data_IF_841174813126
#
_entry.id   IF_841174813126
#
_cell.length_a   1.000
_cell.length_b   1.000
_cell.length_c   1.000
_cell.angle_alpha   90.00
_cell.angle_beta   90.00
_cell.angle_gamma   90.00
#
_symmetry.space_group_name_H-M   'P 1'
#
loop_
_entity.id
_entity.type
_entity.pdbx_description
1 polymer ?
#
# COMPACT_ATOMS: atom_id res chain seq x y z
N UNK A 1 23.89 12.56 -9.77
CA UNK A 1 23.76 11.25 -9.78
C UNK A 1 24.51 10.87 -10.90
N UNK A 2 25.06 9.39 -10.75
CA UNK A 2 26.26 9.08 -11.73
C UNK A 2 25.42 8.19 -13.06
N UNK A 3 24.20 7.95 -13.21
CA UNK A 3 23.49 7.21 -13.62
C UNK A 3 23.23 7.96 -14.83
N UNK A 4 23.02 8.11 -16.12
CA UNK A 4 22.40 8.77 -17.23
C UNK A 4 20.81 8.90 -16.92
N UNK A 5 19.73 9.60 -16.34
CA UNK A 5 18.59 9.16 -16.36
C UNK A 5 17.54 9.75 -17.46
N UNK A 6 17.81 9.10 -18.52
CA UNK A 6 16.94 9.86 -19.95
C UNK A 6 15.71 9.87 -19.78
N UNK A 7 15.01 11.41 -19.58
CA UNK A 7 13.43 11.50 -18.91
C UNK A 7 12.68 10.40 -19.71
N UNK A 8 13.13 10.30 -20.99
CA UNK A 8 11.80 9.69 -21.70
C UNK A 8 11.41 8.11 -21.85
N UNK A 9 12.51 7.62 -21.08
CA UNK A 9 12.77 5.93 -20.37
C UNK A 9 12.50 5.66 -19.41
N UNK A 10 11.31 6.63 -18.54
CA UNK A 10 11.33 6.67 -17.51
C UNK A 10 9.50 5.81 -17.88
N UNK A 11 9.08 4.66 -16.73
CA UNK A 11 8.00 4.23 -16.16
C UNK A 11 7.01 4.95 -15.50
N UNK A 12 6.22 5.58 -15.95
CA UNK A 12 5.02 5.88 -14.97
C UNK A 12 4.08 4.40 -14.31
N UNK A 13 3.29 5.20 -13.22
CA UNK A 13 2.56 4.07 -12.47
C UNK A 13 1.57 3.01 -13.10
N UNK A 14 0.95 4.32 -14.45
CA UNK A 14 0.59 3.44 -16.11
C UNK A 14 0.98 2.73 -16.53
N UNK A 15 2.15 2.92 -16.83
CA UNK A 15 2.90 2.23 -17.91
C UNK A 15 3.37 1.30 -16.91
N UNK A 16 3.89 0.59 -15.90
CA UNK A 16 4.12 -0.30 -15.21
C UNK A 16 2.93 -1.11 -14.91
N UNK A 17 1.10 -0.74 -15.09
CA UNK A 17 0.14 -1.24 -14.55
C UNK A 17 0.15 -2.11 -16.15
N UNK A 18 -0.18 -1.39 -16.84
CA UNK A 18 -0.49 -1.56 -18.76
C UNK A 18 0.81 -3.00 -18.73
N UNK A 19 1.79 -3.04 -18.60
CA UNK A 19 3.11 -3.77 -18.81
C UNK A 19 2.48 -4.89 -17.61
N UNK A 20 2.33 -5.11 -16.46
CA UNK A 20 1.41 -6.01 -15.89
C UNK A 20 0.91 -6.91 -16.07
N UNK A 21 -0.51 -5.82 -16.65
CA UNK A 21 -1.91 -6.92 -17.32
C UNK A 21 -0.83 -6.92 -18.70
N UNK A 22 -0.14 -6.52 -19.57
CA UNK A 22 0.45 -7.53 -20.66
C UNK A 22 1.53 -8.76 -20.52
N UNK A 23 1.82 -9.03 -19.35
CA UNK A 23 3.10 -9.69 -18.86
C UNK A 23 2.00 -10.71 -18.43
N UNK A 24 1.38 -10.12 -17.67
CA UNK A 24 0.45 -11.51 -16.74
C UNK A 24 -0.59 -12.41 -18.16
N UNK A 25 -0.89 -11.89 -19.16
CA UNK A 25 -2.02 -12.45 -19.96
C UNK A 25 -3.49 -12.07 -19.24
N UNK A 26 -3.23 -11.13 -18.36
CA UNK A 26 -5.06 -10.14 -17.89
C UNK A 26 -4.81 -10.92 -16.57
N UNK A 27 -4.12 -12.00 -16.31
CA UNK A 27 -3.92 -12.46 -14.61
C UNK A 27 -4.56 -11.76 -13.78
N UNK A 28 -3.40 -10.50 -13.88
CA UNK A 28 -3.86 -9.05 -13.34
C UNK A 28 -4.23 -8.16 -14.23
N UNK A 29 -5.27 -6.77 -14.25
CA UNK A 29 -5.66 -5.66 -15.08
C UNK A 29 -5.47 -4.23 -14.33
N UNK A 30 -4.88 -3.55 -15.27
CA UNK A 30 -5.48 -2.33 -14.65
C UNK A 30 -6.39 -2.10 -13.55
N UNK A 31 -7.60 -2.11 -13.64
CA UNK A 31 -8.71 -2.03 -13.06
C UNK A 31 -8.51 -3.03 -11.80
N UNK A 32 -7.80 -3.56 -11.62
CA UNK A 32 -7.92 -4.46 -10.29
C UNK A 32 -7.34 -3.86 -9.53
N UNK A 33 -6.55 -2.44 -9.50
CA UNK A 33 -5.78 -1.68 -9.23
C UNK A 33 -6.21 -0.81 -8.26
N UNK A 34 -6.16 -0.56 -6.88
CA UNK A 34 -7.43 0.66 -6.22
C UNK A 34 -6.37 1.38 -5.41
N UNK A 35 -6.23 2.47 -5.36
CA UNK A 35 -5.34 3.93 -4.86
C UNK A 35 -5.41 3.45 -3.36
N UNK A 36 -4.45 4.11 -2.37
CA UNK A 36 -4.79 4.12 -0.76
C UNK A 36 -5.69 5.31 -0.67
N UNK A 37 -6.24 5.16 0.75
CA UNK A 37 -7.45 6.14 1.02
C UNK A 37 -6.60 7.00 1.61
N UNK A 38 -5.05 7.00 2.40
CA UNK A 38 -4.84 7.61 3.55
C UNK A 38 -3.74 8.86 2.23
N UNK A 39 -3.56 8.52 0.94
CA UNK A 39 -2.34 9.53 0.45
C UNK A 39 -3.06 9.79 -1.07
N UNK A 40 -2.39 10.59 -1.57
CA UNK A 40 -2.76 11.05 -2.84
C UNK A 40 -2.98 10.02 -4.23
N UNK A 41 -4.02 10.21 -4.91
CA UNK A 41 -3.81 8.54 -6.17
C UNK A 41 -2.58 8.70 -6.86
N UNK A 42 -1.95 9.34 -6.88
CA UNK A 42 -0.41 9.02 -7.66
C UNK A 42 0.71 9.00 -6.80
N UNK A 43 -0.06 8.59 -5.25
CA UNK A 43 1.28 8.00 -4.38
C UNK A 43 1.54 6.62 -4.70
N UNK A 44 0.16 5.72 -4.88
CA UNK A 44 0.09 3.92 -4.49
C UNK A 44 -1.37 3.57 -5.31
N UNK A 45 -0.74 2.45 -6.17
CA UNK A 45 -2.02 1.52 -6.99
C UNK A 45 -1.48 0.12 -6.28
N UNK A 46 -2.24 -0.20 -5.50
CA UNK A 46 -2.71 -1.78 -4.68
C UNK A 46 -3.84 -2.51 -5.03
N UNK A 47 -3.82 -3.86 -5.52
CA UNK A 47 -4.26 -4.93 -5.22
C UNK A 47 -3.96 -6.34 -4.65
N UNK A 48 -4.95 -7.08 -4.06
CA UNK A 48 -5.03 -8.13 -3.22
C UNK A 48 -5.80 -9.34 -4.07
N UNK A 49 -4.87 -10.61 -4.06
CA UNK A 49 -5.53 -11.29 -4.87
C UNK A 49 -5.32 -12.75 -3.82
N UNK A 50 -5.85 -13.85 -4.50
CA UNK A 50 -5.77 -15.42 -3.68
C UNK A 50 -5.22 -16.28 -4.81
N UNK A 51 -4.40 -16.91 -4.60
CA UNK A 51 -3.77 -17.95 -5.25
C UNK A 51 -4.41 -19.27 -5.24
N UNK A 52 -5.18 -19.74 -6.31
CA UNK A 52 -5.25 -21.43 -6.22
C UNK A 52 -4.61 -22.58 -5.10
N UNK A 53 -5.19 -23.62 -4.82
CA UNK A 53 -4.03 -24.40 -4.12
C UNK A 53 -2.82 -24.99 -4.94
N UNK A 54 -2.35 -25.07 -5.86
CA UNK A 54 -1.74 -25.24 -6.88
C UNK A 54 -0.59 -23.74 -7.09
N UNK A 55 -1.15 -22.46 -6.36
CA UNK A 55 -0.12 -21.65 -6.87
C UNK A 55 -0.27 -20.82 -8.38
N UNK A 56 -0.99 -21.55 -9.63
CA UNK A 56 -0.83 -21.25 -10.94
C UNK A 56 -2.06 -19.88 -11.20
N UNK A 57 -2.94 -19.83 -10.61
CA UNK A 57 -4.09 -18.83 -11.10
C UNK A 57 -4.36 -17.79 -9.61
N UNK A 58 -4.08 -16.82 -10.30
CA UNK A 58 -4.47 -15.72 -9.37
C UNK A 58 -5.97 -14.95 -9.48
N UNK A 59 -6.83 -15.24 -8.30
CA UNK A 59 -8.19 -14.59 -8.11
C UNK A 59 -8.03 -13.14 -7.78
N UNK A 60 -7.80 -11.74 -8.40
CA UNK A 60 -8.00 -10.64 -7.69
C UNK A 60 -9.50 -10.31 -6.88
N UNK A 61 -9.56 -9.76 -5.83
CA UNK A 61 -10.31 -9.39 -4.55
C UNK A 61 -10.96 -8.12 -6.00
N UNK A 62 -10.45 -7.20 -6.14
CA UNK A 62 -11.42 -6.24 -6.76
C UNK A 62 -12.05 -6.80 -7.69
N UNK A 63 -12.25 -7.49 -8.31
CA UNK A 63 -13.08 -7.91 -9.46
C UNK A 63 -14.62 -9.06 -8.86
N UNK A 64 -14.53 -9.30 -7.80
CA UNK A 64 -15.18 -9.91 -6.86
C UNK A 64 -15.85 -9.08 -5.43
N UNK A 65 -15.49 -7.75 -5.73
CA UNK A 65 -15.85 -6.57 -4.67
C UNK A 65 -15.64 -5.25 -4.50
N UNK A 66 -16.66 -4.70 -4.86
CA UNK A 66 -16.30 -3.36 -5.24
C UNK A 66 -15.53 -2.21 -4.44
N UNK A 67 -14.55 -2.81 -4.48
CA UNK A 67 -13.09 -2.01 -3.41
C UNK A 67 -13.76 -0.06 -3.53
N UNK A 68 -13.36 0.18 -4.66
CA UNK A 68 -13.37 1.14 -4.74
C UNK A 68 -14.40 1.93 -4.26
N UNK A 69 -16.15 1.70 -4.11
CA UNK A 69 -16.87 2.23 -3.94
C UNK A 69 -17.01 2.27 -2.24
N UNK A 70 -16.45 1.44 -1.64
CA UNK A 70 -16.15 0.81 -0.06
C UNK A 70 -14.96 1.85 0.44
N UNK A 71 -13.90 2.55 -0.55
CA UNK A 71 -13.19 3.02 0.18
C UNK A 71 -13.78 4.75 -0.27
N UNK A 72 -14.56 4.84 -0.97
CA UNK A 72 -15.27 6.32 -1.27
C UNK A 72 -16.31 6.83 -0.04
N UNK A 73 -16.45 5.76 0.99
CA UNK A 73 -17.57 6.04 1.69
C UNK A 73 -16.74 6.23 2.81
N UNK A 74 -15.18 6.84 2.73
CA UNK A 74 -14.79 7.46 3.92
C UNK A 74 -13.99 8.51 3.48
N UNK A 75 -13.95 9.19 1.96
CA UNK A 75 -13.32 10.51 1.80
C UNK A 75 -14.56 11.26 2.23
N UNK A 76 -15.94 11.41 2.37
CA UNK A 76 -17.10 11.98 3.28
C UNK A 76 -17.26 11.35 4.61
N UNK A 77 -16.91 12.20 5.54
CA UNK A 77 -17.22 12.24 6.83
C UNK A 77 -18.38 11.72 7.91
N UNK A 78 -18.10 10.65 8.58
CA UNK A 78 -19.26 9.66 9.15
C UNK A 78 -20.06 8.41 7.85
N UNK A 79 -19.53 7.78 7.74
CA UNK A 79 -19.92 6.59 7.40
C UNK A 79 -19.80 5.17 8.43
N UNK A 80 -21.17 5.05 9.15
CA UNK A 80 -21.26 3.71 9.96
C UNK A 80 -20.63 2.73 9.02
N UNK A 81 -19.94 2.71 8.88
CA UNK A 81 -19.47 1.62 7.78
C UNK A 81 -19.05 0.14 8.07
N UNK A 82 -20.09 -0.69 8.07
CA UNK A 82 -19.89 -2.17 8.45
C UNK A 82 -18.58 -2.71 8.47
N UNK A 83 -18.44 -3.44 9.53
CA UNK A 83 -17.57 -4.23 9.53
C UNK A 83 -16.29 -4.60 7.90
N UNK A 84 -16.94 -4.82 7.02
CA UNK A 84 -16.56 -5.09 5.60
C UNK A 84 -15.26 -3.82 5.39
N UNK A 85 -16.57 -2.53 5.41
CA UNK A 85 -15.26 -1.70 5.04
C UNK A 85 -14.23 -1.01 6.03
N UNK A 86 -14.82 -1.17 6.95
CA UNK A 86 -13.89 -0.92 8.54
C UNK A 86 -12.19 -2.21 7.73
N UNK A 87 -12.68 -3.29 7.43
CA UNK A 87 -11.57 -4.40 6.91
C UNK A 87 -11.15 -3.69 5.94
N UNK A 88 -11.61 -3.46 4.87
CA UNK A 88 -11.33 -2.99 3.71
C UNK A 88 -10.36 -1.84 3.59
N UNK A 89 -10.70 -0.80 4.45
CA UNK A 89 -10.19 0.69 4.97
C UNK A 89 -8.53 -0.01 5.70
N UNK A 90 -8.84 -0.73 6.95
CA UNK A 90 -7.69 -1.36 7.16
C UNK A 90 -6.55 -2.11 6.42
N UNK A 91 -7.12 -3.12 5.86
CA UNK A 91 -6.14 -3.57 4.49
C UNK A 91 -5.51 -2.90 3.55
N UNK A 92 -6.08 -1.80 2.95
CA UNK A 92 -5.68 -0.82 2.01
C UNK A 92 -5.07 0.43 2.62
N UNK A 93 -4.78 0.12 4.18
CA UNK A 93 -4.50 1.33 4.63
C UNK A 93 -2.71 0.85 5.06
N UNK A 94 -2.90 -0.85 5.42
CA UNK A 94 -1.36 -1.25 5.66
C UNK A 94 -0.40 -1.58 4.68
N UNK A 95 -0.23 -1.12 3.90
CA UNK A 95 1.14 -0.95 2.86
C UNK A 95 2.24 -1.88 3.37
N UNK A 96 2.81 -1.69 4.52
CA UNK A 96 3.46 -2.39 5.29
C UNK A 96 3.68 -4.04 5.83
N UNK A 97 2.76 -4.32 6.46
CA UNK A 97 2.24 -5.52 7.52
C UNK A 97 1.48 -6.73 6.77
N UNK A 98 1.77 -6.85 5.84
CA UNK A 98 0.93 -8.25 5.26
C UNK A 98 0.81 -9.34 6.29
N UNK A 99 1.59 -9.36 6.88
CA UNK A 99 1.50 -10.42 7.98
C UNK A 99 1.00 -10.33 9.51
N UNK A 100 0.76 -9.02 9.23
CA UNK A 100 -0.09 -8.41 11.15
C UNK A 100 -1.39 -9.51 10.65
N UNK A 101 -1.53 -10.71 12.12
CA UNK A 101 -2.81 -11.47 12.48
C UNK A 101 -3.89 -10.97 12.32
N UNK A 102 -4.41 -9.36 12.26
CA UNK A 102 -5.15 -8.60 12.02
C UNK A 102 -5.34 -8.45 10.66
N UNK A 103 -4.72 -7.98 10.10
CA UNK A 103 -4.57 -7.29 8.43
C UNK A 103 -5.52 -9.26 7.43
N UNK A 104 -4.34 -10.18 7.85
CA UNK A 104 -4.81 -10.98 7.81
C UNK A 104 -6.16 -12.00 7.88
N UNK A 105 -6.50 -11.37 9.01
CA UNK A 105 -8.21 -11.74 9.68
C UNK A 105 -8.96 -10.96 8.74
N UNK A 106 -8.95 -9.74 8.32
CA UNK A 106 -9.93 -8.59 7.90
C UNK A 106 -10.02 -8.95 6.43
N UNK A 107 -9.09 -9.55 5.50
CA UNK A 107 -8.96 -10.25 4.83
C UNK A 107 -9.63 -11.46 4.24
N UNK A 108 -9.75 -11.89 5.23
CA UNK A 108 -10.19 -13.49 5.31
C UNK A 108 -12.12 -13.17 5.16
N UNK A 109 -12.06 -11.93 6.05
CA UNK A 109 -13.64 -11.04 5.92
C UNK A 109 -14.07 -10.65 4.54
N UNK A 110 -13.16 -10.06 3.94
CA UNK A 110 -13.32 -9.69 2.19
C UNK A 110 -13.04 -10.78 1.15
N UNK A 111 -12.29 -11.68 1.59
CA UNK A 111 -12.51 -12.83 0.80
C UNK A 111 -13.39 -14.01 0.69
N UNK A 112 -14.09 -14.36 2.34
CA UNK A 112 -15.31 -14.52 2.37
C UNK A 112 -16.86 -13.87 1.73
N UNK A 113 -16.79 -12.53 2.25
CA UNK A 113 -17.58 -11.78 1.53
C UNK A 113 -17.77 -11.55 -0.09
N UNK A 114 -16.29 -11.75 -1.01
CA UNK A 114 -16.17 -12.02 -2.19
C UNK A 114 -16.48 -13.10 -2.83
N UNK A 115 -16.62 -14.60 -2.02
CA UNK A 115 -17.05 -15.73 -2.60
C UNK A 115 -16.38 -16.67 -3.25
N UNK A 116 -14.98 -16.09 -2.45
CA UNK A 116 -13.80 -16.39 -3.32
C UNK A 116 -13.35 -17.92 -2.80
N UNK A 117 -14.03 -19.03 -3.61
CA UNK A 117 -14.22 -20.35 -3.23
C UNK A 117 -12.89 -21.27 -2.64
N UNK A 118 -11.65 -20.91 -3.04
CA UNK A 118 -10.30 -20.99 -2.62
C UNK A 118 -9.94 -20.88 -1.71
N UNK A 119 -10.48 -19.64 -0.91
CA UNK A 119 -10.22 -19.51 0.12
C UNK A 119 -11.11 -19.35 1.49
N UNK A 120 -12.15 -19.91 0.60
CA UNK A 120 -13.25 -20.18 2.01
C UNK A 120 -12.58 -21.21 3.04
N UNK A 121 -11.89 -22.44 2.90
CA UNK A 121 -11.69 -23.15 3.61
C UNK A 121 -10.27 -22.85 4.75
N UNK A 122 -9.79 -22.18 4.06
CA UNK A 122 -8.80 -21.76 4.81
C UNK A 122 -8.88 -20.44 5.96
N UNK A 123 -10.08 -19.64 5.78
CA UNK A 123 -10.60 -18.69 6.54
C UNK A 123 -10.47 -19.27 7.94
N UNK A 124 -10.02 -18.53 9.58
CA UNK A 124 -9.73 -19.30 10.50
C UNK A 124 -8.30 -19.57 10.79
N UNK A 125 -7.63 -19.67 9.44
CA UNK A 125 -6.28 -20.33 9.45
C UNK A 125 -5.20 -19.25 9.28
N UNK A 126 -5.15 -18.61 9.59
CA UNK A 126 -4.00 -17.29 9.40
C UNK A 126 -2.74 -18.08 8.65
N UNK A 127 -2.47 -18.71 9.43
CA UNK A 127 -0.62 -19.15 8.52
C UNK A 127 -1.20 -19.98 6.96
N UNK A 128 -2.00 -20.63 6.73
CA UNK A 128 -2.41 -21.49 5.71
C UNK A 128 -3.01 -20.57 4.70
N UNK A 129 -3.73 -19.00 5.18
CA UNK A 129 -4.45 -18.59 4.38
C UNK A 129 -3.09 -17.57 4.04
N UNK A 130 -2.78 -16.69 4.93
CA UNK A 130 -1.23 -15.59 4.32
C UNK A 130 -0.34 -16.15 3.33
N UNK A 131 -0.51 -17.63 3.37
CA UNK A 131 0.27 -18.10 2.51
C UNK A 131 -0.05 -18.19 0.82
N UNK A 132 -1.48 -18.18 0.70
CA UNK A 132 -1.93 -18.04 -0.42
C UNK A 132 -2.53 -16.35 -1.01
N UNK A 133 -2.07 -15.81 -0.16
CA UNK A 133 -2.71 -14.27 -0.31
C UNK A 133 -1.63 -13.72 -1.44
N UNK A 134 -1.94 -13.37 -2.04
CA UNK A 134 -1.09 -12.33 -2.86
C UNK A 134 -1.40 -10.76 -3.28
N UNK A 135 -0.42 -10.10 -2.56
CA UNK A 135 -0.23 -8.49 -2.81
C UNK A 135 0.58 -8.05 -4.00
N UNK A 136 0.33 -7.01 -4.83
CA UNK A 136 1.19 -6.36 -5.60
C UNK A 136 0.80 -4.97 -5.14
N UNK A 137 2.11 -4.13 -5.39
CA UNK A 137 1.73 -2.41 -4.76
C UNK A 137 2.98 -1.79 -5.95
N UNK A 138 2.58 -0.80 -6.70
CA UNK A 138 3.23 0.06 -7.36
C UNK A 138 3.20 1.81 -6.68
N UNK A 139 4.62 1.99 -6.76
CA UNK A 139 4.70 3.09 -5.50
C UNK A 139 5.62 3.69 -6.35
N UNK A 140 5.20 4.80 -7.25
CA UNK A 140 5.79 5.43 -7.72
C UNK A 140 6.53 6.95 -7.09
N UNK A 141 7.97 6.63 -6.45
CA UNK A 141 7.97 7.18 -5.46
C UNK A 141 8.82 8.44 -6.44
N UNK A 142 8.90 9.94 -5.61
CA UNK A 142 9.72 10.93 -6.72
C UNK A 142 11.16 11.57 -6.18
N UNK A 143 11.58 12.15 -7.39
CA UNK A 143 13.18 12.50 -7.44
C UNK A 143 12.67 13.61 -7.85
N UNK A 144 13.91 14.33 -7.96
CA UNK A 144 14.45 15.97 -8.56
C UNK A 144 13.03 16.29 -9.85
N UNK A 145 12.58 15.85 -10.45
CA UNK A 145 12.14 15.72 -11.49
C UNK A 145 10.11 15.92 -11.54
N UNK A 146 10.26 14.79 -10.76
CA UNK A 146 8.75 14.49 -10.48
C UNK A 146 8.25 15.05 -8.76
N UNK A 147 9.12 15.76 -8.50
CA UNK A 147 8.42 16.20 -7.02
C UNK A 147 7.40 16.87 -7.34
N UNK A 148 6.52 16.60 -6.14
CA UNK A 148 4.76 17.27 -6.08
C UNK A 148 4.51 17.43 -4.96
N UNK A 149 4.61 18.65 -4.38
CA UNK A 149 4.56 18.74 -2.77
C UNK A 149 2.90 18.47 -2.60
N UNK A 150 2.14 18.58 -3.26
CA UNK A 150 0.52 17.89 -2.99
C UNK A 150 1.00 16.81 -2.49
N UNK A 151 1.69 15.82 -2.71
CA UNK A 151 1.58 14.26 -2.73
C UNK A 151 2.41 14.38 -1.66
N UNK A 152 3.40 15.44 -0.68
CA UNK A 152 3.88 15.17 -0.07
C UNK A 152 3.25 15.86 1.21
N UNK A 153 2.27 16.72 0.96
CA UNK A 153 1.40 17.46 2.21
C UNK A 153 0.03 15.74 2.58
N UNK A 154 0.14 15.21 1.58
CA UNK A 154 -1.02 14.35 1.91
C UNK A 154 -0.10 12.81 2.05
N UNK A 155 1.16 12.63 2.15
CA UNK A 155 1.88 11.54 2.68
C UNK A 155 1.64 10.84 3.90
N UNK A 156 1.14 9.93 4.15
CA UNK A 156 1.28 8.89 5.50
C UNK A 156 2.13 7.96 5.96
N UNK A 157 2.97 8.19 5.16
CA UNK A 157 4.80 7.44 5.53
C UNK A 157 5.84 8.81 5.53
N UNK A 158 6.21 8.54 6.56
CA UNK A 158 7.19 9.76 7.16
C UNK A 158 8.11 8.90 7.93
N UNK A 159 9.54 9.37 7.59
CA UNK A 159 10.73 9.08 8.31
C UNK A 159 11.64 10.41 8.77
N UNK A 160 12.08 9.96 9.66
CA UNK A 160 13.06 10.88 10.74
C UNK A 160 14.07 11.56 9.44
N UNK A 161 14.46 12.57 9.48
CA UNK A 161 15.38 13.55 8.32
C UNK A 161 16.80 13.43 9.52
N UNK A 162 17.98 14.45 8.53
CA UNK A 162 19.15 14.37 9.80
C UNK A 162 18.77 15.82 11.52
N UNK A 163 17.69 16.21 11.52
CA UNK A 163 17.64 17.52 11.92
C UNK A 163 16.59 16.60 13.25
N UNK A 164 16.48 15.44 12.92
CA UNK A 164 15.02 14.60 14.48
C UNK A 164 13.48 15.03 13.63
N UNK A 165 12.94 15.70 12.19
CA UNK A 165 11.59 16.08 11.96
C UNK A 165 11.32 15.05 11.24
N UNK A 166 9.92 14.73 11.11
CA UNK A 166 9.21 13.81 10.41
C UNK A 166 8.93 14.19 9.22
N UNK A 167 9.45 13.51 8.28
CA UNK A 167 9.08 14.39 6.81
C UNK A 167 8.64 13.08 5.78
N UNK A 168 8.02 13.48 4.65
CA UNK A 168 8.08 11.90 3.73
C UNK A 168 9.17 11.48 3.61
N UNK A 169 9.05 10.12 2.77
CA UNK A 169 10.79 9.84 2.18
C UNK A 169 10.64 10.03 1.30
N UNK A 170 9.54 10.45 0.00
CA UNK A 170 10.10 11.33 -1.06
C UNK A 170 10.84 12.32 -0.76
N UNK A 171 10.28 13.69 0.07
CA UNK A 171 11.02 14.39 0.31
C UNK A 171 12.46 14.48 0.86
N UNK A 172 12.46 13.55 1.89
CA UNK A 172 14.03 13.38 2.47
C UNK A 172 14.88 12.69 1.26
N UNK A 173 14.17 11.59 0.47
CA UNK A 173 15.09 11.72 -0.53
C UNK A 173 15.36 12.33 -1.50
N UNK A 174 14.96 13.52 -1.76
CA UNK A 174 15.06 14.83 -2.79
C UNK A 174 16.27 15.82 -2.06
N UNK A 175 15.62 16.14 -0.58
CA UNK A 175 16.08 16.90 -0.29
C UNK A 175 17.29 16.84 1.06
N UNK A 176 16.97 15.73 1.90
CA UNK A 176 17.72 15.40 2.82
C UNK A 176 18.96 14.58 2.60
N UNK A 177 18.85 13.05 1.71
CA UNK A 177 19.26 12.20 1.34
C UNK A 177 20.70 12.80 1.19
N UNK A 178 21.82 11.82 2.63
CA UNK A 178 23.05 11.96 2.35
C UNK A 178 23.41 13.09 2.70
N UNK A 179 22.42 14.12 3.32
CA UNK A 179 23.11 15.03 4.52
C UNK A 179 23.87 14.58 6.08
N UNK A 180 24.54 15.21 6.34
CA UNK A 180 24.82 14.51 7.96
C UNK A 180 23.93 15.11 8.82
N UNK A 181 23.60 14.37 9.83
CA UNK A 181 23.12 15.16 11.06
C UNK A 181 23.87 15.98 11.47
N UNK A 182 23.24 17.30 12.32
CA UNK A 182 24.08 17.85 13.28
C UNK A 182 25.12 17.65 14.17
N UNK A 183 26.31 18.34 14.82
CA UNK A 183 27.41 17.76 15.52
C UNK A 183 26.36 17.41 16.98
N UNK A 184 25.04 18.53 17.65
CA UNK A 184 24.76 18.01 18.12
C UNK A 184 22.76 17.57 17.88
N UNK A 185 22.74 16.25 17.90
CA UNK A 185 21.68 15.62 17.60
C UNK A 185 20.37 16.02 18.49
N UNK A 186 19.09 16.88 18.52
CA UNK A 186 18.17 17.18 19.72
C UNK A 186 18.18 15.77 20.57
N UNK A 187 18.27 15.66 21.31
CA UNK A 187 17.48 14.47 22.29
C UNK A 187 16.62 14.68 22.02
N UNK A 188 15.75 13.12 21.26
CA UNK A 188 14.33 12.96 21.50
C UNK A 188 14.03 12.56 22.87
N UNK A 189 13.27 13.49 23.95
CA UNK A 189 12.55 12.57 25.35
C UNK A 189 12.24 11.71 24.76
N UNK A 190 13.15 10.49 25.08
CA UNK A 190 12.31 8.64 25.41
C UNK A 190 11.36 8.61 26.31
N UNK A 191 9.92 8.66 25.91
CA UNK A 191 9.08 8.69 26.84
C UNK A 191 9.05 8.19 27.70
N UNK A 192 8.95 8.76 28.85
CA UNK A 192 9.51 8.46 30.20
C UNK A 192 9.08 6.77 30.65
N UNK A 193 9.41 5.92 31.07
CA UNK A 193 9.43 4.73 31.53
C UNK A 193 7.76 4.96 32.31
N UNK A 194 6.85 4.48 31.78
CA UNK A 194 5.47 4.12 32.46
C UNK A 194 6.03 2.58 33.14
N UNK A 195 5.61 2.67 34.74
CA UNK A 195 5.88 1.37 35.19
C UNK A 195 5.13 0.53 35.18
N UNK A 196 5.57 -0.46 35.07
CA UNK A 196 4.81 -1.72 35.06
C UNK A 196 4.15 -2.50 36.03
#
# INVERSE_FOLDING_TARGET
>A
YQNAYEVGERLTMTDVLGELERQTGGALRTSDFVGLPCSHPDCCALTYGFLDKGRTVLTPLPRHLDVARYLDLFADRISFSGLAASALRRVWSDVVSLRAGRTLHDLGLLFRQADIRDALPLIGRPDAFGKRVFRVVVKPFMDAHTYDHKRVEQCCTKIVNERGEAVSFCEYNVFHRGRKPPSALKTLPMAGGGRV
#
